data_IF_150152951134
#
_entry.id   IF_150152951134
#
_cell.length_a   1.000
_cell.length_b   1.000
_cell.length_c   1.000
_cell.angle_alpha   90.00
_cell.angle_beta   90.00
_cell.angle_gamma   90.00
#
_symmetry.space_group_name_H-M   'P 1'
#
loop_
_entity.id
_entity.type
_entity.pdbx_description
1 polymer ?
#
# COMPACT_ATOMS: atom_id res chain seq x y z
N UNK A 1 6.96 -9.56 12.06
CA UNK A 1 5.46 -9.31 11.50
C UNK A 1 4.79 -10.09 9.92
N UNK A 2 3.77 -10.10 9.80
CA UNK A 2 2.93 -10.84 9.11
C UNK A 2 2.59 -10.27 7.96
N UNK A 3 2.24 -10.37 6.52
CA UNK A 3 1.43 -9.62 5.77
C UNK A 3 0.49 -10.49 5.18
N UNK A 4 -0.52 -10.11 5.38
CA UNK A 4 -1.93 -11.49 4.88
C UNK A 4 -2.45 -10.47 3.14
N UNK A 5 -2.42 -10.98 2.58
CA UNK A 5 -2.85 -11.17 1.58
C UNK A 5 -3.95 -11.69 0.59
N UNK A 6 -5.04 -11.29 0.06
CA UNK A 6 -6.23 -11.45 -0.26
C UNK A 6 -6.80 -10.75 -1.36
N UNK A 7 -7.22 -11.64 -2.00
CA UNK A 7 -8.31 -10.95 -3.27
C UNK A 7 -9.57 -11.38 -2.15
N UNK A 8 -10.51 -10.33 -2.07
CA UNK A 8 -12.15 -10.22 -1.54
C UNK A 8 -12.94 -10.43 -2.53
N UNK A 9 -14.00 -11.01 -1.84
CA UNK A 9 -15.14 -11.27 -2.81
C UNK A 9 -15.46 -13.01 -3.43
N UNK A 10 -14.04 -13.75 -3.42
CA UNK A 10 -14.48 -14.88 -3.44
C UNK A 10 -14.41 -15.47 -1.90
N UNK A 11 -14.73 -16.85 -2.09
CA UNK A 11 -14.98 -17.68 -1.15
C UNK A 11 -13.43 -17.73 0.03
N UNK A 12 -12.53 -18.29 -0.37
CA UNK A 12 -11.38 -18.60 0.15
C UNK A 12 -10.26 -17.34 0.40
N UNK A 13 -10.39 -16.11 -0.05
CA UNK A 13 -9.97 -15.09 0.89
C UNK A 13 -10.14 -14.78 1.65
N UNK A 14 -11.79 -13.98 1.00
CA UNK A 14 -12.80 -13.21 2.56
C UNK A 14 -12.51 -14.33 3.67
N UNK A 15 -12.74 -15.44 3.10
CA UNK A 15 -13.22 -16.73 4.53
C UNK A 15 -11.96 -17.05 5.06
N UNK A 16 -10.84 -17.12 4.45
CA UNK A 16 -9.48 -17.32 5.21
C UNK A 16 -8.26 -16.30 5.91
N UNK A 17 -8.53 -15.15 5.14
CA UNK A 17 -7.69 -13.91 5.54
C UNK A 17 -7.79 -13.70 6.83
N UNK A 18 -9.09 -13.12 7.39
CA UNK A 18 -9.36 -12.59 8.35
C UNK A 18 -9.47 -13.83 9.73
N UNK A 19 -9.43 -15.24 9.40
CA UNK A 19 -8.88 -16.21 10.69
C UNK A 19 -7.61 -15.94 10.78
N UNK A 20 -6.65 -16.33 9.32
CA UNK A 20 -5.08 -16.29 9.75
C UNK A 20 -4.58 -15.14 10.25
N UNK A 21 -4.98 -13.50 9.91
CA UNK A 21 -5.21 -12.32 10.35
C UNK A 21 -5.25 -12.52 12.47
N UNK A 22 -6.32 -13.05 12.79
CA UNK A 22 -6.85 -13.43 14.41
C UNK A 22 -5.42 -13.77 14.72
N UNK A 23 -5.11 -15.32 13.80
CA UNK A 23 -3.94 -16.19 14.35
C UNK A 23 -2.88 -15.44 14.65
N UNK A 24 -2.58 -14.78 13.54
CA UNK A 24 -1.27 -13.60 13.83
C UNK A 24 -1.11 -12.99 14.88
N UNK A 25 -1.91 -12.31 14.83
CA UNK A 25 -2.27 -10.68 16.00
C UNK A 25 -2.65 -11.46 17.44
N UNK A 26 -3.07 -12.50 17.66
CA UNK A 26 -3.03 -13.11 18.94
C UNK A 26 -1.98 -13.83 19.87
N UNK A 27 -0.96 -14.37 18.36
CA UNK A 27 0.73 -14.78 18.50
C UNK A 27 1.39 -13.48 19.10
N UNK A 28 1.03 -12.33 19.40
CA UNK A 28 1.84 -11.18 18.91
C UNK A 28 2.53 -10.51 17.73
N UNK A 29 2.16 -11.02 16.71
CA UNK A 29 2.84 -10.90 15.57
C UNK A 29 2.17 -9.52 14.54
N UNK A 30 2.98 -8.33 14.90
CA UNK A 30 2.34 -7.07 14.28
C UNK A 30 2.22 -7.57 12.48
N UNK A 31 0.87 -7.46 12.27
CA UNK A 31 -0.06 -7.81 11.64
C UNK A 31 -1.20 -6.90 10.09
N UNK A 32 -0.38 -7.14 9.28
CA UNK A 32 -0.51 -5.94 8.28
C UNK A 32 -1.40 -6.91 6.84
N UNK A 33 -2.63 -6.09 6.89
CA UNK A 33 -3.64 -6.56 6.10
C UNK A 33 -3.25 -6.21 4.51
N UNK A 34 -3.24 -6.43 3.33
CA UNK A 34 -3.11 -5.80 2.13
C UNK A 34 -4.22 -6.97 0.81
N UNK A 35 -5.66 -6.22 0.66
CA UNK A 35 -6.21 -6.51 0.01
C UNK A 35 -7.08 -5.88 -0.71
N UNK A 36 -7.37 -6.47 -2.27
CA UNK A 36 -8.09 -5.78 -3.36
C UNK A 36 -9.78 -6.38 -3.13
N UNK A 37 -10.51 -5.36 -3.66
CA UNK A 37 -11.61 -4.92 -3.82
C UNK A 37 -11.68 -5.30 -5.15
N UNK A 38 -12.79 -6.31 -5.14
CA UNK A 38 -13.11 -6.52 -7.54
C UNK A 38 -13.91 -5.65 -8.24
N UNK A 39 -13.27 -5.98 -9.40
CA UNK A 39 -13.98 -4.49 -10.35
C UNK A 39 -15.33 -4.89 -10.27
N UNK A 40 -15.60 -3.81 -10.89
CA UNK A 40 -17.40 -3.51 -11.00
C UNK A 40 -18.12 -4.67 -11.77
N UNK A 41 -17.37 -4.34 -12.73
CA UNK A 41 -17.77 -5.66 -13.62
C UNK A 41 -18.00 -7.01 -13.33
N UNK A 42 -17.14 -7.36 -12.19
CA UNK A 42 -17.40 -8.96 -11.71
C UNK A 42 -18.66 -8.87 -10.36
N UNK A 43 -19.57 -8.03 -10.66
CA UNK A 43 -21.29 -7.98 -10.28
C UNK A 43 -21.05 -7.60 -8.59
N UNK A 44 -22.16 -7.00 -8.21
CA UNK A 44 -22.44 -6.59 -7.15
C UNK A 44 -22.46 -7.29 -5.70
N UNK A 45 -22.54 -8.62 -6.01
CA UNK A 45 -22.47 -9.42 -4.93
C UNK A 45 -21.13 -9.91 -4.77
N UNK A 46 -20.04 -10.04 -5.43
CA UNK A 46 -18.62 -9.95 -5.25
C UNK A 46 -18.57 -8.90 -4.28
N UNK A 47 -18.68 -7.72 -4.61
CA UNK A 47 -18.49 -6.13 -4.09
C UNK A 47 -18.85 -6.33 -2.42
N UNK A 48 -20.12 -6.84 -2.52
CA UNK A 48 -20.73 -6.81 -1.21
C UNK A 48 -19.97 -7.77 -0.28
N UNK A 49 -19.55 -8.63 -0.85
CA UNK A 49 -18.58 -10.39 0.26
C UNK A 49 -17.41 -9.95 0.55
N UNK A 50 -16.92 -8.51 -0.91
CA UNK A 50 -15.70 -7.80 -0.70
C UNK A 50 -15.42 -7.03 0.62
N UNK A 51 -16.86 -6.01 0.49
CA UNK A 51 -16.87 -4.95 1.65
C UNK A 51 -17.40 -5.48 2.87
N UNK A 52 -17.80 -7.21 3.24
CA UNK A 52 -18.03 -7.91 4.45
C UNK A 52 -16.73 -8.45 5.06
N UNK A 53 -15.96 -8.64 4.12
CA UNK A 53 -14.66 -9.45 4.26
C UNK A 53 -13.35 -8.40 4.72
N UNK A 54 -13.65 -7.36 3.60
CA UNK A 54 -12.54 -6.27 4.35
C UNK A 54 -12.93 -5.74 6.02
N UNK A 55 -14.20 -5.68 6.12
CA UNK A 55 -14.57 -5.04 7.81
C UNK A 55 -14.34 -6.25 8.53
N UNK A 56 -14.45 -7.65 8.59
CA UNK A 56 -13.90 -8.41 9.22
C UNK A 56 -12.85 -8.72 9.33
N UNK A 57 -11.79 -8.54 8.21
CA UNK A 57 -9.88 -8.15 8.65
C UNK A 57 -9.76 -7.12 9.33
N UNK A 58 -10.31 -5.87 9.29
CA UNK A 58 -9.89 -4.77 9.79
C UNK A 58 -9.87 -4.71 11.16
N UNK A 59 -11.35 -5.73 12.14
CA UNK A 59 -11.02 -6.13 13.16
C UNK A 59 -9.14 -6.99 14.06
N UNK A 60 -8.42 -7.79 12.99
CA UNK A 60 -7.59 -8.69 13.29
C UNK A 60 -6.24 -8.03 12.84
N UNK A 61 -6.56 -7.28 11.90
CA UNK A 61 -4.89 -6.32 11.50
C UNK A 61 -4.69 -4.97 12.16
N UNK A 62 -3.00 -4.79 12.65
CA UNK A 62 -2.74 -3.64 13.06
C UNK A 62 -2.88 -2.70 11.71
N UNK A 63 -3.01 -2.86 10.61
CA UNK A 63 -2.89 -2.08 9.55
C UNK A 63 -3.90 -2.64 8.52
N UNK A 64 -4.25 -2.30 7.97
CA UNK A 64 -5.21 -2.78 7.06
C UNK A 64 -4.91 -1.99 5.33
N UNK A 65 -4.36 -2.24 4.47
CA UNK A 65 -4.65 -1.78 3.10
C UNK A 65 -5.42 -2.30 1.75
N UNK A 66 -6.21 -1.42 1.69
CA UNK A 66 -7.70 -1.59 0.85
C UNK A 66 -6.66 -1.18 -0.56
N UNK A 67 -6.94 -1.92 -1.86
CA UNK A 67 -7.00 -1.70 -2.64
C UNK A 67 -7.93 -1.51 -4.02
N UNK A 68 -8.70 -0.81 -4.57
CA UNK A 68 -9.58 -0.53 -4.94
C UNK A 68 -9.58 -1.23 -6.48
N UNK A 69 -9.93 -1.87 -7.32
CA UNK A 69 -9.22 -2.49 -8.72
C UNK A 69 -10.11 -1.52 -9.56
N UNK A 70 -11.32 -1.11 -9.10
CA UNK A 70 -11.76 0.02 -10.10
C UNK A 70 -10.66 1.28 -10.76
N UNK A 71 -10.16 1.83 -9.37
CA UNK A 71 -9.43 2.73 -9.69
C UNK A 71 -8.14 2.40 -10.37
N UNK A 72 -7.74 1.17 -10.73
CA UNK A 72 -6.70 0.70 -11.58
C UNK A 72 -7.23 0.77 -13.12
N UNK A 73 -8.56 0.56 -13.82
CA UNK A 73 -9.16 0.80 -14.82
C UNK A 73 -9.37 2.48 -15.21
N UNK A 74 -9.02 3.57 -13.89
CA UNK A 74 -9.18 4.57 -14.01
C UNK A 74 -7.40 5.13 -14.84
N UNK A 75 -6.53 4.48 -14.00
CA UNK A 75 -5.59 5.00 -14.20
C UNK A 75 -4.87 4.41 -15.64
N UNK A 76 -5.22 3.13 -16.01
CA UNK A 76 -4.86 2.55 -17.24
C UNK A 76 -6.24 1.82 -17.98
N UNK A 77 -7.24 3.13 -18.66
CA UNK A 77 -7.75 2.86 -19.30
C UNK A 77 -7.64 1.69 -20.46
N UNK A 78 -6.58 1.63 -20.87
CA UNK A 78 -6.50 0.88 -22.36
C UNK A 78 -5.96 -0.41 -21.94
N UNK A 79 -5.96 -0.79 -20.97
CA UNK A 79 -5.75 -2.48 -20.23
C UNK A 79 -6.78 -3.31 -20.72
N UNK A 80 -6.12 -4.61 -21.30
CA UNK A 80 -6.87 -5.47 -21.83
C UNK A 80 -6.96 -6.20 -20.30
N UNK A 81 -8.25 -6.75 -20.42
CA UNK A 81 -9.24 -7.52 -19.53
C UNK A 81 -7.73 -8.69 -18.23
N UNK A 82 -7.22 -9.43 -18.99
CA UNK A 82 -6.24 -10.07 -18.48
C UNK A 82 -5.01 -8.94 -17.93
N UNK A 83 -4.14 -8.30 -18.23
CA UNK A 83 -3.58 -7.09 -18.10
C UNK A 83 -4.07 -6.31 -17.14
N UNK A 84 -5.25 -6.09 -16.33
CA UNK A 84 -5.69 -5.62 -15.72
C UNK A 84 -5.60 -5.92 -14.31
N UNK A 85 -5.98 -7.84 -14.54
CA UNK A 85 -6.43 -8.62 -13.37
C UNK A 85 -4.22 -8.23 -12.87
N UNK A 86 -3.60 -8.83 -13.88
CA UNK A 86 -1.96 -8.52 -13.86
C UNK A 86 -1.59 -7.07 -13.25
N UNK A 87 -2.16 -6.04 -13.35
CA UNK A 87 -1.92 -5.03 -12.59
C UNK A 87 -2.45 -5.02 -11.78
N UNK A 88 -3.24 -5.38 -11.07
CA UNK A 88 -3.95 -5.41 -9.63
C UNK A 88 -3.14 -6.32 -8.87
N UNK A 89 -2.29 -7.36 -9.18
CA UNK A 89 -1.72 -8.55 -8.76
C UNK A 89 -0.42 -7.62 -8.54
N UNK A 90 0.21 -7.03 -9.45
CA UNK A 90 1.19 -6.23 -9.38
C UNK A 90 1.07 -5.19 -7.97
N UNK A 91 0.23 -4.24 -7.88
CA UNK A 91 -0.07 -3.59 -6.98
C UNK A 91 -0.12 -3.94 -5.46
N UNK A 92 -0.50 -5.00 -5.64
CA UNK A 92 -0.76 -6.30 -3.96
C UNK A 92 0.62 -6.07 -3.55
N UNK A 93 1.17 -6.47 -4.56
CA UNK A 93 3.12 -7.10 -4.92
C UNK A 93 3.70 -6.19 -4.58
N UNK A 94 4.02 -4.78 -4.99
CA UNK A 94 4.53 -3.50 -4.75
C UNK A 94 4.32 -3.02 -3.30
N UNK A 95 3.06 -2.80 -3.48
CA UNK A 95 2.60 -2.69 -1.32
C UNK A 95 3.49 -3.62 -0.31
N UNK A 96 3.09 -5.01 -0.60
CA UNK A 96 4.26 -5.73 0.29
C UNK A 96 5.78 -5.28 0.33
N UNK A 97 6.32 -5.20 -0.92
CA UNK A 97 6.93 -5.32 -1.19
C UNK A 97 8.06 -3.55 -0.68
N UNK A 98 7.14 -3.04 -1.07
CA UNK A 98 7.90 -1.12 -0.66
C UNK A 98 7.78 -1.13 0.89
N UNK A 99 6.67 -1.61 2.26
CA UNK A 99 7.26 -1.85 3.41
C UNK A 99 7.91 -2.82 3.84
N UNK A 100 8.42 -3.90 3.04
CA UNK A 100 9.22 -4.88 3.70
C UNK A 100 10.96 -4.04 2.85
N UNK A 101 10.88 -2.96 2.09
CA UNK A 101 12.43 -2.87 1.30
C UNK A 101 12.33 -1.67 2.41
N UNK A 102 11.87 -1.21 3.19
CA UNK A 102 11.75 0.20 5.01
C UNK A 102 12.81 -0.86 5.47
N UNK A 103 12.54 -1.88 5.77
CA UNK A 103 12.73 -2.36 7.02
C UNK A 103 14.60 -2.99 6.38
N UNK A 104 14.62 -4.03 5.17
CA UNK A 104 15.56 -4.71 4.63
C UNK A 104 16.63 -4.03 4.52
N UNK A 105 16.26 -2.87 3.34
CA UNK A 105 17.04 -2.31 2.41
C UNK A 105 18.00 -1.29 3.38
N UNK A 106 19.08 -1.00 3.07
CA UNK A 106 20.07 -0.19 3.87
C UNK A 106 19.93 1.41 3.25
N UNK A 107 19.86 1.90 4.16
CA UNK A 107 20.04 3.45 3.11
C UNK A 107 21.17 4.53 3.96
N UNK A 108 21.19 5.96 3.73
CA UNK A 108 21.69 6.96 4.25
C UNK A 108 21.00 6.92 5.56
N UNK A 109 19.52 7.19 5.82
CA UNK A 109 19.11 7.12 7.22
C UNK A 109 18.05 5.73 6.43
N UNK A 110 18.49 5.24 8.43
CA UNK A 110 17.72 3.88 8.29
C UNK A 110 16.49 3.72 9.51
N UNK A 111 15.78 2.94 8.98
CA UNK A 111 14.86 2.66 9.90
C UNK A 111 14.46 1.87 10.38
N UNK A 112 14.49 1.08 11.43
CA UNK A 112 13.96 0.20 12.56
C UNK A 112 12.98 -0.88 12.45
N UNK A 113 12.70 -1.84 12.56
CA UNK A 113 11.43 -2.34 12.98
C UNK A 113 10.64 -2.02 13.74
N UNK A 114 11.13 -1.65 14.78
CA UNK A 114 10.38 -0.98 16.09
C UNK A 114 9.28 0.62 15.00
N UNK A 115 10.35 1.19 14.56
CA UNK A 115 10.00 2.76 14.17
C UNK A 115 8.78 2.02 12.98
N UNK A 116 8.70 0.93 12.31
CA UNK A 116 7.65 0.93 11.36
C UNK A 116 6.47 0.46 12.13
N UNK A 117 6.90 -0.76 13.29
CA UNK A 117 6.00 -1.15 14.14
C UNK A 117 4.92 0.20 14.82
N UNK A 118 5.56 0.83 15.33
CA UNK A 118 5.24 2.39 15.92
C UNK A 118 4.44 2.96 15.01
N UNK A 119 4.66 3.04 13.55
CA UNK A 119 3.56 3.42 12.59
C UNK A 119 2.27 2.82 12.70
N UNK A 120 2.31 1.35 11.78
CA UNK A 120 1.45 0.35 11.59
C UNK A 120 0.75 -0.08 12.71
N UNK A 121 1.21 -0.34 14.59
CA UNK A 121 0.86 -1.10 14.99
C UNK A 121 -1.18 -0.05 15.28
N UNK A 122 -1.83 -0.76 15.42
CA UNK A 122 -3.32 -0.32 15.95
C UNK A 122 -3.85 1.14 14.66
N UNK A 123 -2.79 1.16 13.33
CA UNK A 123 -2.84 2.13 12.60
C UNK A 123 -4.23 2.39 12.02
N UNK A 124 -5.27 1.10 11.99
CA UNK A 124 -6.14 0.80 10.90
C UNK A 124 -5.93 0.71 9.76
N UNK A 125 -7.05 1.47 8.87
CA UNK A 125 -6.51 2.22 7.37
C UNK A 125 -5.46 2.21 7.08
N UNK A 126 -4.52 1.62 6.34
CA UNK A 126 -3.39 2.25 5.99
C UNK A 126 -3.59 2.78 4.17
N UNK A 127 -3.12 3.90 4.08
CA UNK A 127 -3.20 3.93 2.68
C UNK A 127 -1.25 4.25 2.39
N UNK A 128 -1.13 3.75 1.10
CA UNK A 128 0.05 3.33 0.22
C UNK A 128 0.09 4.57 -1.26
N UNK A 129 1.33 5.18 -1.04
CA UNK A 129 1.09 5.90 -2.55
C UNK A 129 2.83 5.65 -3.22
N UNK A 130 2.84 6.16 -4.30
CA UNK A 130 4.46 6.28 -4.70
C UNK A 130 4.31 6.99 -5.65
N UNK A 131 5.45 8.32 -5.65
CA UNK A 131 5.37 9.20 -6.98
C UNK A 131 7.01 9.35 -7.24
N UNK A 132 7.13 9.95 -8.63
CA UNK A 132 8.50 10.21 -8.87
C UNK A 132 8.84 11.42 -9.52
N UNK A 133 9.82 11.81 -9.28
CA UNK A 133 10.15 13.32 -9.70
C UNK A 133 11.66 13.52 -10.25
N UNK A 134 12.01 13.85 -10.97
CA UNK A 134 13.10 14.09 -12.16
C UNK A 134 13.44 15.79 -12.25
N UNK A 135 14.75 16.00 -12.26
CA UNK A 135 15.40 17.61 -12.50
C UNK A 135 15.11 18.61 -11.49
N UNK A 136 14.70 19.77 -11.45
CA UNK A 136 14.71 20.54 -10.44
C UNK A 136 13.30 20.58 -10.09
N UNK A 137 13.12 20.62 -8.49
CA UNK A 137 12.11 19.85 -7.36
C UNK A 137 12.09 18.77 -7.80
N UNK A 138 12.64 18.13 -7.82
CA UNK A 138 12.40 16.21 -7.88
C UNK A 138 12.15 16.34 -6.67
N UNK A 139 11.89 16.08 -5.89
CA UNK A 139 11.18 15.73 -4.10
C UNK A 139 9.90 16.77 -4.30
N UNK A 140 9.69 17.83 -4.56
CA UNK A 140 8.67 18.09 -4.82
C UNK A 140 7.41 17.28 -5.32
N UNK A 141 8.23 17.43 -6.49
CA UNK A 141 7.50 16.73 -7.69
C UNK A 141 6.68 15.34 -7.43
N UNK A 142 7.79 14.24 -6.73
CA UNK A 142 7.34 13.16 -6.57
C UNK A 142 6.66 13.37 -5.69
N UNK A 143 6.42 14.19 -4.14
CA UNK A 143 5.49 14.19 -3.68
C UNK A 143 3.79 14.37 -3.88
N UNK A 144 4.01 15.54 -4.58
CA UNK A 144 2.96 15.84 -5.72
C UNK A 144 2.47 14.93 -6.30
N UNK A 145 3.26 14.02 -6.96
CA UNK A 145 2.60 13.25 -7.78
C UNK A 145 2.27 11.78 -6.91
N UNK A 146 2.75 11.49 -5.86
CA UNK A 146 2.58 10.66 -5.03
C UNK A 146 1.17 10.83 -4.15
N UNK A 147 0.60 12.14 -3.64
CA UNK A 147 -0.76 12.91 -3.40
C UNK A 147 -1.56 12.70 -4.18
N UNK A 148 -1.31 13.05 -5.55
CA UNK A 148 -2.10 12.65 -6.65
C UNK A 148 -2.86 11.48 -7.18
N UNK A 149 -2.00 10.93 -6.37
CA UNK A 149 -2.32 9.02 -7.59
C UNK A 149 -4.02 8.94 -7.42
N UNK A 150 -4.30 8.24 -7.90
CA UNK A 150 -5.79 7.77 -8.15
C UNK A 150 -6.33 6.54 -7.01
N UNK A 151 -4.95 5.78 -6.78
CA UNK A 151 -4.97 4.90 -5.12
C UNK A 151 -5.14 5.68 -4.27
N UNK A 152 -5.26 7.00 -3.85
CA UNK A 152 -5.20 7.58 -2.51
C UNK A 152 -6.70 7.98 -2.90
N UNK A 153 -7.62 8.39 -1.78
CA UNK A 153 -8.62 9.31 -1.90
C UNK A 153 -8.59 10.25 -1.13
N UNK A 154 -8.71 11.55 -2.11
CA UNK A 154 -8.38 12.86 -1.68
C UNK A 154 -8.89 13.06 -0.01
N UNK A 155 -9.70 12.58 0.48
CA UNK A 155 -10.04 13.23 1.53
C UNK A 155 -9.18 11.95 3.15
N UNK A 156 -8.58 11.26 2.44
CA UNK A 156 -7.85 10.42 3.44
C UNK A 156 -6.66 10.74 4.10
N UNK A 157 -6.10 11.68 3.07
CA UNK A 157 -4.82 11.87 3.51
C UNK A 157 -4.71 12.87 4.50
N UNK A 158 -5.62 13.45 4.14
CA UNK A 158 -5.30 14.90 5.41
C UNK A 158 -6.24 14.67 6.73
N UNK A 159 -6.55 13.54 6.80
CA UNK A 159 -6.99 12.71 8.13
C UNK A 159 -6.17 11.90 8.83
N UNK A 160 -4.66 11.72 7.82
CA UNK A 160 -3.76 10.43 8.60
C UNK A 160 -3.12 11.13 9.78
N UNK A 161 -3.16 10.22 10.73
CA UNK A 161 -2.49 10.72 12.17
C UNK A 161 -0.74 10.55 11.86
N UNK A 162 -0.65 9.26 11.18
CA UNK A 162 0.80 9.30 11.38
C UNK A 162 1.57 8.28 9.82
N UNK A 163 2.17 8.88 9.48
CA UNK A 163 3.21 9.44 7.97
C UNK A 163 4.13 8.58 8.22
N UNK A 164 4.56 7.48 7.52
CA UNK A 164 5.92 6.72 6.88
C UNK A 164 5.86 7.31 5.47
N UNK A 165 7.38 8.02 5.84
CA UNK A 165 8.11 8.53 4.15
C UNK A 165 9.18 7.78 4.06
N UNK A 166 8.92 7.20 2.49
CA UNK A 166 10.74 6.92 2.20
C UNK A 166 11.18 7.45 1.21
N UNK A 167 12.45 8.09 0.80
CA UNK A 167 12.36 8.35 -0.05
C UNK A 167 13.59 8.29 -0.30
N UNK A 168 13.79 7.59 -2.12
CA UNK A 168 14.89 7.13 -2.70
C UNK A 168 15.14 7.68 -3.61
N UNK A 169 16.55 8.07 -3.94
CA UNK A 169 17.64 8.81 -4.96
C UNK A 169 18.84 7.52 -5.88
N UNK A 170 18.85 8.15 -7.20
CA UNK A 170 19.61 7.41 -7.76
C UNK A 170 21.34 8.19 -7.37
N UNK A 171 22.46 7.33 -7.15
CA UNK A 171 23.44 7.74 -6.54
C UNK A 171 24.66 7.80 -7.87
N UNK A 172 23.51 7.25 -9.39
CA UNK A 172 25.05 6.55 -9.95
C UNK A 172 25.23 8.08 -11.52
N UNK A 173 24.69 9.23 -11.31
CA UNK A 173 25.33 10.18 -11.73
C UNK A 173 26.05 10.98 -11.51
N UNK A 174 27.45 10.66 -11.12
CA UNK A 174 28.15 11.75 -10.13
C UNK A 174 28.31 13.10 -10.39
N UNK A 175 27.75 13.72 -9.51
CA UNK A 175 28.70 15.13 -9.08
C UNK A 175 27.92 16.17 -8.80
N UNK A 176 26.29 16.29 -10.15
CA UNK A 176 25.40 17.38 -10.05
C UNK A 176 24.22 17.00 -9.92
N UNK A 177 23.94 15.56 -9.47
CA UNK A 177 22.51 14.94 -9.23
C UNK A 177 22.65 14.72 -7.90
N UNK A 178 23.32 14.97 -6.42
CA UNK A 178 23.38 14.71 -5.06
C UNK A 178 22.61 15.24 -5.01
N UNK A 179 21.82 13.93 -3.68
CA UNK A 179 20.31 14.73 -3.37
C UNK A 179 20.83 15.93 -2.00
N UNK A 180 20.57 17.09 -2.16
CA UNK A 180 20.92 18.19 -1.18
C UNK A 180 20.20 18.52 0.02
N UNK A 181 20.57 18.85 0.96
CA UNK A 181 20.21 18.93 2.20
C UNK A 181 18.77 19.97 2.17
N UNK A 182 19.22 21.26 0.76
CA UNK A 182 18.11 22.12 0.10
C UNK A 182 16.57 21.14 0.23
N UNK A 183 16.72 20.03 -0.50
CA UNK A 183 15.76 19.39 -0.95
C UNK A 183 14.56 18.37 0.40
N UNK A 184 15.03 18.62 1.14
CA UNK A 184 14.51 17.54 2.17
C UNK A 184 13.87 18.90 2.82
#
# INVERSE_FOLDING_TARGET
MAFITAGMGGGTGTGAAPVIARVSKEMGILTVGIVTIPFRFEGPKKIDQALDGVEEMSKHVDALLVINNERLREIYPDLSLMAAFGKADDTLSIAARSIAEIITVHGVINLDFNDVKTVLQDGGVAIMSTGYGEGEDRVKKAIDDALNSPLLNENDVFNSKKILLSIAFNEEKGGKDNFMMEEM
#
